data_IF_032942408591
#
_entry.id   IF_032942408591
#
_cell.length_a   1.000
_cell.length_b   1.000
_cell.length_c   1.000
_cell.angle_alpha   90.00
_cell.angle_beta   90.00
_cell.angle_gamma   90.00
#
_symmetry.space_group_name_H-M   'P 1'
#
loop_
_entity.id
_entity.type
_entity.pdbx_description
1 polymer ?
#
# COMPACT_ATOMS: atom_id res chain seq x y z
N UNK A 1 11.05 28.34 -12.82
CA UNK A 1 10.27 26.99 -13.33
C UNK A 1 10.20 25.78 -12.54
N UNK A 2 9.20 25.88 -11.59
CA UNK A 2 8.93 25.27 -10.22
C UNK A 2 9.11 23.14 -11.19
N UNK A 3 9.82 22.75 -10.62
CA UNK A 3 9.68 20.90 -10.77
C UNK A 3 8.25 20.71 -10.22
N UNK A 4 7.28 20.83 -11.07
CA UNK A 4 6.22 19.58 -10.67
C UNK A 4 6.44 18.07 -10.36
N UNK A 5 6.89 17.98 -9.34
CA UNK A 5 6.96 16.60 -8.60
C UNK A 5 5.95 15.77 -9.16
N UNK A 6 5.77 15.43 -9.59
CA UNK A 6 4.80 14.64 -10.27
C UNK A 6 4.46 13.09 -9.21
N UNK A 7 4.40 13.08 -8.42
CA UNK A 7 3.99 11.64 -7.43
C UNK A 7 3.46 11.02 -7.97
N UNK A 8 4.48 10.19 -9.19
CA UNK A 8 3.73 9.15 -9.56
C UNK A 8 3.78 7.71 -8.72
N UNK A 9 2.27 7.78 -7.97
CA UNK A 9 2.26 6.95 -6.82
C UNK A 9 1.70 5.39 -7.04
N UNK A 10 2.97 5.07 -7.40
CA UNK A 10 2.92 3.49 -8.02
C UNK A 10 3.50 2.89 -6.66
N UNK A 11 2.13 1.84 -6.83
CA UNK A 11 2.64 0.33 -6.02
C UNK A 11 3.35 -0.56 -5.95
N UNK A 12 4.39 -0.50 -5.80
CA UNK A 12 5.64 -1.16 -5.82
C UNK A 12 5.63 -2.87 -5.08
N UNK A 13 5.78 -3.92 -6.23
CA UNK A 13 5.62 -4.79 -5.40
C UNK A 13 6.86 -5.13 -4.20
N UNK A 14 6.79 -5.95 -3.34
CA UNK A 14 7.54 -6.10 -2.44
C UNK A 14 7.77 -5.14 -1.09
N UNK A 15 6.98 -3.71 -1.66
CA UNK A 15 6.77 -3.16 0.09
C UNK A 15 6.13 -3.08 0.81
N UNK A 16 7.01 -2.88 1.72
CA UNK A 16 6.47 -3.14 3.34
C UNK A 16 5.63 -2.14 4.12
N UNK A 17 4.70 -2.54 4.19
CA UNK A 17 4.07 -1.12 5.34
C UNK A 17 4.06 -1.64 6.81
N UNK A 18 4.74 -1.08 7.46
CA UNK A 18 4.97 -1.51 9.19
C UNK A 18 3.48 -1.40 9.54
N UNK A 19 3.43 -2.30 10.45
CA UNK A 19 2.34 -2.17 11.81
C UNK A 19 0.88 -1.48 10.34
N UNK A 20 0.37 -2.10 9.82
CA UNK A 20 -0.48 -1.62 8.97
C UNK A 20 -1.61 -2.74 9.22
N UNK A 21 -1.94 -4.09 9.68
CA UNK A 21 -2.69 -4.67 9.65
C UNK A 21 -3.72 -4.81 10.77
N UNK A 22 -4.81 -4.67 9.54
CA UNK A 22 -6.30 -3.96 11.02
C UNK A 22 -6.49 -5.48 11.73
N UNK A 23 -6.04 -6.44 12.36
CA UNK A 23 -6.29 -7.37 12.83
C UNK A 23 -5.04 -7.56 13.98
N UNK A 24 -3.95 -7.89 13.54
CA UNK A 24 -2.93 -8.08 14.39
C UNK A 24 -1.88 -6.84 14.64
N UNK A 25 -2.10 -5.56 13.79
CA UNK A 25 -1.35 -4.59 13.67
C UNK A 25 0.45 -5.23 13.43
N UNK A 26 0.45 -6.07 12.38
CA UNK A 26 1.50 -7.00 11.87
C UNK A 26 1.59 -6.17 10.82
N UNK A 27 2.98 -6.36 10.08
CA UNK A 27 3.27 -6.25 9.15
C UNK A 27 2.89 -6.17 7.98
N UNK A 28 2.82 -6.03 6.83
CA UNK A 28 2.31 -6.53 5.81
C UNK A 28 3.12 -5.40 4.34
N UNK A 29 2.83 -6.34 3.17
CA UNK A 29 3.65 -6.46 2.33
C UNK A 29 2.94 -6.12 0.70
N UNK A 30 2.92 -5.23 0.11
CA UNK A 30 2.36 -5.54 -1.51
C UNK A 30 2.82 -6.35 -2.27
N UNK A 31 1.62 -7.11 -3.05
CA UNK A 31 2.20 -7.99 -4.05
C UNK A 31 1.36 -8.18 -5.06
N UNK A 32 1.28 -8.55 -6.16
CA UNK A 32 0.77 -9.27 -7.21
C UNK A 32 0.14 -10.23 -7.72
N UNK A 33 -0.83 -10.67 -7.71
CA UNK A 33 -1.21 -11.67 -8.77
C UNK A 33 -1.53 -11.74 -9.88
N UNK A 34 -2.65 -12.85 -10.48
CA UNK A 34 -2.90 -12.22 -12.13
C UNK A 34 -4.22 -11.18 -12.19
N UNK A 35 -4.92 -10.69 -10.85
CA UNK A 35 -5.96 -9.93 -11.16
C UNK A 35 -5.71 -9.31 -10.44
N UNK A 36 -3.84 -8.08 -9.78
CA UNK A 36 -3.63 -7.14 -9.63
C UNK A 36 -2.88 -6.70 -8.63
N UNK A 37 -2.54 -6.13 -7.64
CA UNK A 37 -2.13 -6.03 -6.53
C UNK A 37 -2.96 -6.25 -5.44
N UNK A 38 -2.25 -6.90 -4.07
CA UNK A 38 -2.84 -7.38 -2.94
C UNK A 38 -1.79 -7.28 -1.96
N UNK A 39 -2.44 -6.72 -0.59
CA UNK A 39 -2.07 -6.28 0.16
C UNK A 39 -1.95 -7.59 1.65
N UNK A 40 -0.89 -8.38 1.49
CA UNK A 40 -0.69 -9.61 2.47
C UNK A 40 -0.27 -9.32 4.09
N UNK A 41 -0.53 -9.54 4.98
CA UNK A 41 -0.16 -9.19 6.34
C UNK A 41 0.55 -10.60 6.44
N UNK A 42 2.20 -10.26 6.94
CA UNK A 42 2.92 -11.41 6.99
C UNK A 42 2.82 -12.31 8.51
N UNK A 43 2.06 -11.46 9.56
CA UNK A 43 2.17 -12.15 10.70
C UNK A 43 0.57 -12.99 10.62
N UNK A 44 -0.68 -12.89 10.17
CA UNK A 44 -1.99 -13.61 10.50
C UNK A 44 -2.31 -13.83 8.61
N UNK A 45 -1.47 -13.62 8.15
CA UNK A 45 -2.34 -14.01 6.50
C UNK A 45 -3.49 -13.02 5.94
N UNK A 46 -4.20 -12.22 6.97
CA UNK A 46 -4.78 -11.31 5.99
C UNK A 46 -4.67 -10.39 5.27
N UNK A 47 -5.57 -10.99 4.20
CA UNK A 47 -5.36 -10.17 3.03
C UNK A 47 -6.46 -8.99 2.66
N UNK A 48 -5.92 -7.90 1.70
CA UNK A 48 -7.19 -6.69 1.34
C UNK A 48 -6.36 -6.82 -0.02
N UNK A 49 -7.50 -6.76 -1.25
CA UNK A 49 -7.22 -5.62 -2.11
C UNK A 49 -7.73 -5.04 -2.83
N UNK A 50 -6.67 -4.08 -2.49
CA UNK A 50 -7.34 -2.29 -3.17
C UNK A 50 -7.82 -2.19 -4.19
N UNK A 51 -9.16 -1.69 -4.46
CA UNK A 51 -9.77 -1.75 -5.60
C UNK A 51 -9.23 0.09 -5.76
N UNK A 52 -8.15 -0.30 -6.63
CA UNK A 52 -7.85 0.48 -7.59
C UNK A 52 -8.40 1.15 -8.66
N UNK A 53 -9.30 1.73 -7.86
CA UNK A 53 -10.59 3.19 -8.22
C UNK A 53 -9.43 4.21 -7.83
N UNK A 54 -8.62 4.38 -8.42
CA UNK A 54 -7.97 6.21 -8.61
C UNK A 54 -8.07 6.88 -7.40
N UNK A 55 -6.96 7.95 -7.01
CA UNK A 55 -6.16 8.24 -5.67
C UNK A 55 -6.81 8.39 -4.23
N UNK A 56 -7.52 7.62 -3.95
CA UNK A 56 -7.91 7.52 -2.29
C UNK A 56 -7.41 6.58 -1.64
N UNK A 57 -7.01 5.17 -1.86
CA UNK A 57 -6.30 4.50 -1.40
C UNK A 57 -4.58 4.67 -1.50
N UNK A 58 -4.48 5.62 -1.97
CA UNK A 58 -2.66 6.35 -2.28
C UNK A 58 -2.42 7.31 -0.84
N UNK A 59 -3.87 7.99 -1.07
CA UNK A 59 -3.76 9.14 0.25
C UNK A 59 -3.85 8.43 1.52
N UNK A 60 -4.48 7.01 1.47
CA UNK A 60 -4.28 6.81 2.93
C UNK A 60 -2.66 6.14 3.63
N UNK A 61 -1.86 5.62 2.29
CA UNK A 61 -0.68 5.76 2.78
C UNK A 61 0.20 6.52 2.84
N UNK A 62 -0.13 7.32 2.04
CA UNK A 62 0.96 9.03 2.28
C UNK A 62 1.02 9.16 3.58
N UNK A 63 -0.19 9.06 4.13
CA UNK A 63 -0.33 10.05 5.83
C UNK A 63 0.77 9.27 6.75
N UNK A 64 0.59 7.96 6.55
CA UNK A 64 1.74 7.07 6.97
C UNK A 64 2.92 7.39 6.93
N UNK A 65 3.62 7.76 5.67
CA UNK A 65 4.79 8.36 5.53
C UNK A 65 5.15 9.67 5.69
N UNK A 66 4.25 10.92 6.17
CA UNK A 66 4.26 12.13 6.22
C UNK A 66 4.84 12.40 7.86
N UNK A 67 5.32 11.37 8.52
CA UNK A 67 5.94 11.04 10.36
C UNK A 67 6.79 11.18 10.66
#
# INVERSE_FOLDING_TARGET
MSQEVTTQNVLYEHHIIFKSCARCAGDRQVRRDFDGFYIACLCCGHVTYPVVETSETVRLLEWKYAS
#
